data_IF_101716820094
#
_entry.id   IF_101716820094
#
_cell.length_a   1.000
_cell.length_b   1.000
_cell.length_c   1.000
_cell.angle_alpha   90.00
_cell.angle_beta   90.00
_cell.angle_gamma   90.00
#
_symmetry.space_group_name_H-M   'P 1'
#
loop_
_entity.id
_entity.type
_entity.pdbx_description
1 polymer ?
#
# COMPACT_ATOMS: atom_id res chain seq x y z
N UNK A 1 -14.41 -13.77 -1.01
CA UNK A 1 -13.05 -13.14 -0.75
C UNK A 1 -12.12 -12.35 -1.08
N UNK A 2 -12.45 -10.92 -1.25
CA UNK A 2 -11.32 -9.49 -1.51
C UNK A 2 -10.23 -9.82 -1.87
N UNK A 3 -9.44 -10.42 -2.78
CA UNK A 3 -7.96 -10.27 -2.44
C UNK A 3 -7.13 -8.63 -2.63
N UNK A 4 -6.19 -8.70 -1.86
CA UNK A 4 -5.88 -6.98 -2.11
C UNK A 4 -4.76 -7.05 -2.78
N UNK A 5 -4.23 -5.66 -3.55
CA UNK A 5 -2.83 -5.04 -3.81
C UNK A 5 -2.54 -3.52 -2.81
N UNK A 6 -1.80 -3.56 -2.10
CA UNK A 6 -1.11 -2.21 -1.60
C UNK A 6 0.09 -1.86 -2.08
N UNK A 7 -0.12 -0.41 -2.97
CA UNK A 7 0.98 -0.05 -3.43
C UNK A 7 1.44 1.41 -2.57
N UNK A 8 2.25 1.60 -1.89
CA UNK A 8 2.35 2.85 -0.71
C UNK A 8 3.59 3.43 -1.73
N UNK A 9 3.03 5.01 -1.34
CA UNK A 9 3.63 5.81 -2.02
C UNK A 9 5.11 6.42 -0.85
N UNK A 10 6.06 6.85 -1.50
CA UNK A 10 7.24 7.40 -1.31
C UNK A 10 7.34 9.14 -0.37
N UNK A 11 6.21 9.46 -1.17
CA UNK A 11 5.70 10.77 -1.33
C UNK A 11 3.91 11.07 -0.96
N UNK A 12 3.95 12.09 -0.05
CA UNK A 12 2.16 12.11 0.06
C UNK A 12 1.78 12.87 -1.03
N UNK A 13 0.62 12.34 -1.87
CA UNK A 13 -0.39 12.93 -2.83
C UNK A 13 -0.97 14.14 -2.82
N UNK A 14 -0.80 14.79 -3.14
CA UNK A 14 -1.73 15.74 -3.04
C UNK A 14 -3.24 15.56 -3.64
N UNK A 15 -3.86 16.56 -3.16
CA UNK A 15 -5.61 16.10 -3.43
C UNK A 15 -5.52 16.30 -5.14
N UNK A 16 -5.14 17.01 -6.01
CA UNK A 16 -5.22 16.72 -7.04
C UNK A 16 -4.42 15.23 -7.61
N UNK A 17 -3.80 14.81 -7.69
CA UNK A 17 -3.00 13.73 -7.48
C UNK A 17 -3.67 12.58 -7.55
N UNK A 18 -4.44 12.35 -6.14
CA UNK A 18 -5.47 12.00 -5.57
C UNK A 18 -6.54 11.54 -6.92
N UNK A 19 -7.27 12.71 -7.20
CA UNK A 19 -8.39 12.68 -7.94
C UNK A 19 -7.81 12.21 -9.53
N UNK A 20 -6.60 12.65 -9.71
CA UNK A 20 -6.06 12.28 -11.17
C UNK A 20 -5.82 10.54 -11.13
N UNK A 21 -5.35 9.83 -9.89
CA UNK A 21 -5.43 8.46 -9.37
C UNK A 21 -6.35 8.04 -9.48
N UNK A 22 -7.29 8.13 -8.60
CA UNK A 22 -9.12 7.67 -8.85
C UNK A 22 -9.81 7.72 -9.71
N UNK A 23 -9.59 8.86 -10.94
CA UNK A 23 -9.90 8.80 -12.09
C UNK A 23 -9.01 7.78 -13.19
N UNK A 24 -8.05 7.58 -13.30
CA UNK A 24 -6.82 6.33 -14.10
C UNK A 24 -7.56 4.90 -13.38
N UNK A 25 -7.16 4.48 -11.92
CA UNK A 25 -7.83 3.58 -11.39
C UNK A 25 -9.27 3.07 -11.70
N UNK A 26 -10.21 3.88 -11.63
CA UNK A 26 -11.73 3.75 -11.83
C UNK A 26 -12.07 3.32 -13.11
N UNK A 27 -11.55 4.04 -14.14
CA UNK A 27 -11.27 3.47 -15.59
C UNK A 27 -10.51 1.96 -16.03
N UNK A 28 -9.88 1.95 -15.00
CA UNK A 28 -8.85 0.40 -15.62
C UNK A 28 -9.76 -0.68 -14.61
N UNK A 29 -10.46 -0.69 -13.48
CA UNK A 29 -11.26 -1.55 -12.82
C UNK A 29 -12.21 -1.88 -13.74
N UNK A 30 -12.98 -0.82 -14.51
CA UNK A 30 -13.92 -1.19 -15.38
C UNK A 30 -13.62 -1.90 -16.28
N UNK A 31 -12.66 -2.47 -16.97
CA UNK A 31 -11.82 -2.51 -18.34
C UNK A 31 -11.36 -3.63 -17.58
N UNK A 32 -10.79 -3.95 -16.47
CA UNK A 32 -9.99 -4.71 -16.03
C UNK A 32 -10.82 -6.20 -16.07
N UNK A 33 -9.67 -7.04 -17.33
CA UNK A 33 -10.14 -8.89 -17.61
C UNK A 33 -8.69 -9.56 -17.37
N UNK A 34 -9.64 -11.00 -16.84
CA UNK A 34 -9.07 -11.86 -16.81
C UNK A 34 -9.41 -13.30 -18.14
N UNK A 35 -8.83 -13.40 -19.10
CA UNK A 35 -9.26 -14.34 -19.84
C UNK A 35 -10.58 -14.34 -20.74
N UNK A 36 -10.69 -13.30 -21.23
CA UNK A 36 -11.86 -12.14 -21.44
C UNK A 36 -12.94 -12.04 -20.54
N UNK A 37 -12.92 -12.44 -19.18
CA UNK A 37 -14.38 -12.50 -18.31
C UNK A 37 -13.54 -10.99 -17.38
N UNK A 38 -14.76 -10.24 -17.31
CA UNK A 38 -14.20 -9.15 -16.63
C UNK A 38 -14.50 -9.38 -15.00
N UNK A 39 -13.32 -8.65 -14.56
CA UNK A 39 -13.09 -9.17 -13.07
C UNK A 39 -13.93 -7.91 -12.49
N UNK A 40 -14.66 -8.10 -11.16
CA UNK A 40 -15.45 -7.60 -10.01
C UNK A 40 -13.90 -6.94 -9.35
N UNK A 41 -13.90 -5.88 -9.93
CA UNK A 41 -12.89 -4.87 -8.98
C UNK A 41 -13.14 -3.34 -9.11
N UNK A 42 -12.44 -2.74 -7.72
CA UNK A 42 -12.26 -2.15 -7.19
C UNK A 42 -11.19 -1.32 -6.82
N UNK A 43 -10.56 -0.37 -6.82
CA UNK A 43 -9.47 0.69 -5.95
C UNK A 43 -9.44 2.00 -5.36
N UNK A 44 -8.83 2.45 -4.67
CA UNK A 44 -9.22 3.40 -3.84
C UNK A 44 -7.56 4.05 -3.43
N UNK A 45 -7.56 5.33 -3.43
CA UNK A 45 -6.42 5.86 -2.67
C UNK A 45 -6.70 6.18 -0.88
N UNK A 46 -5.96 5.74 0.01
CA UNK A 46 -5.80 5.65 1.43
C UNK A 46 -4.75 6.38 1.93
N UNK A 47 -5.68 7.34 3.14
CA UNK A 47 -4.34 8.37 3.86
C UNK A 47 -3.08 9.11 2.58
N UNK A 48 -4.16 9.47 1.34
CA UNK A 48 -3.14 10.72 0.57
C UNK A 48 -1.60 9.97 0.58
N UNK A 49 -1.75 8.26 -0.11
CA UNK A 49 -0.41 7.40 0.25
C UNK A 49 -0.37 6.21 -0.18
N UNK A 50 -1.41 5.49 0.25
CA UNK A 50 -1.61 4.14 -0.21
C UNK A 50 -2.77 4.06 -1.37
N UNK A 51 -2.04 3.51 -2.35
CA UNK A 51 -3.00 3.17 -3.92
C UNK A 51 -3.54 1.41 -3.47
N UNK A 52 -4.69 1.47 -3.00
CA UNK A 52 -5.08 -0.13 -3.07
C UNK A 52 -6.30 -0.66 -4.16
N UNK A 53 -5.94 -1.82 -4.98
CA UNK A 53 -6.50 -2.71 -5.53
C UNK A 53 -7.48 -3.46 -5.00
N UNK A 54 -8.50 -3.73 -4.74
CA UNK A 54 -9.53 -4.72 -4.15
C UNK A 54 -9.53 -5.71 -5.18
N UNK A 55 -9.84 -6.83 -5.56
CA UNK A 55 -10.50 -7.97 -6.34
C UNK A 55 -11.42 -8.97 -5.79
N UNK A 56 -12.54 -9.04 -6.10
CA UNK A 56 -13.23 -9.93 -5.39
C UNK A 56 -13.16 -11.67 -6.63
N UNK A 57 -12.29 -12.37 -5.97
CA UNK A 57 -12.09 -13.85 -6.54
C UNK A 57 -13.35 -14.55 -6.37
N UNK A 58 -13.99 -14.08 -5.60
CA UNK A 58 -15.35 -15.46 -6.06
C UNK A 58 -16.11 -14.79 -7.48
N UNK A 59 -16.16 -13.49 -7.94
CA UNK A 59 -16.74 -14.04 -9.25
C UNK A 59 -15.66 -13.93 -10.03
N UNK A 60 -14.05 -13.76 -9.99
CA UNK A 60 -13.38 -14.25 -11.16
C UNK A 60 -12.08 -13.67 -10.67
N UNK A 61 -11.07 -14.58 -10.31
CA UNK A 61 -9.34 -14.79 -10.12
C UNK A 61 -8.77 -13.92 -11.26
N UNK A 62 -7.60 -13.27 -10.67
CA UNK A 62 -7.08 -12.39 -11.43
C UNK A 62 -5.90 -14.17 -12.49
N UNK A 63 -5.32 -13.36 -13.94
CA UNK A 63 -4.24 -14.43 -13.94
C UNK A 63 -3.17 -13.79 -14.21
N UNK A 64 -1.72 -14.09 -13.97
CA UNK A 64 -0.36 -13.37 -14.25
C UNK A 64 -0.88 -12.44 -15.10
N UNK A 65 -1.43 -12.26 -16.00
CA UNK A 65 -1.56 -11.68 -17.43
C UNK A 65 -2.31 -9.82 -16.94
N UNK A 66 -3.45 -10.66 -16.34
CA UNK A 66 -4.49 -9.93 -16.07
C UNK A 66 -3.35 -8.86 -14.65
N UNK A 67 -2.55 -8.91 -14.00
CA UNK A 67 -1.86 -8.69 -12.84
C UNK A 67 -0.72 -7.68 -13.34
N UNK A 68 -0.01 -8.38 -14.46
CA UNK A 68 0.84 -7.70 -15.20
C UNK A 68 0.31 -6.14 -15.96
N UNK A 69 -1.02 -6.61 -16.07
CA UNK A 69 -2.00 -4.93 -16.36
C UNK A 69 -1.56 -3.95 -15.63
N UNK A 70 -2.19 -4.37 -14.15
CA UNK A 70 -2.15 -3.24 -12.97
C UNK A 70 -1.04 -2.72 -12.88
N UNK A 71 -0.05 -3.73 -13.03
CA UNK A 71 1.45 -3.12 -12.55
C UNK A 71 1.72 -2.37 -13.70
N UNK A 72 1.40 -2.32 -14.71
CA UNK A 72 1.94 -1.48 -15.91
C UNK A 72 1.16 -0.34 -15.56
N UNK A 73 0.01 -0.08 -15.51
CA UNK A 73 -1.16 0.84 -14.56
C UNK A 73 -0.25 1.87 -13.82
N UNK A 74 -0.13 0.91 -12.56
CA UNK A 74 0.78 1.69 -11.11
C UNK A 74 1.72 2.03 -12.02
N UNK A 75 2.71 1.55 -12.79
CA UNK A 75 4.06 2.86 -13.14
C UNK A 75 3.72 3.58 -14.14
N UNK A 76 2.87 3.77 -14.61
CA UNK A 76 1.96 4.87 -15.23
C UNK A 76 1.85 6.07 -14.88
N UNK A 77 1.32 5.67 -13.42
CA UNK A 77 0.92 6.32 -12.53
C UNK A 77 1.97 6.99 -11.97
N UNK A 78 2.83 6.14 -11.76
CA UNK A 78 3.95 6.30 -10.37
C UNK A 78 5.01 7.79 -11.47
N UNK A 79 5.16 7.35 -12.90
CA UNK A 79 5.82 8.10 -13.67
C UNK A 79 4.91 9.72 -13.93
N UNK A 80 3.70 9.80 -14.01
CA UNK A 80 2.99 11.01 -14.31
C UNK A 80 3.21 12.01 -12.56
N UNK A 81 3.32 11.53 -11.85
CA UNK A 81 3.36 11.68 -10.48
C UNK A 81 4.42 11.84 -9.54
N UNK A 82 5.60 11.47 -10.84
CA UNK A 82 7.07 11.50 -10.32
C UNK A 82 7.11 11.20 -8.98
N UNK A 83 6.35 10.01 -8.39
CA UNK A 83 6.32 8.88 -6.90
C UNK A 83 7.32 7.96 -7.34
N UNK A 84 7.45 6.77 -6.21
CA UNK A 84 7.88 6.05 -6.18
C UNK A 84 6.89 4.97 -5.61
N UNK A 85 6.41 3.86 -6.02
CA UNK A 85 5.08 3.03 -5.32
C UNK A 85 5.83 1.22 -5.58
N UNK A 86 6.83 0.78 -6.06
CA UNK A 86 7.22 -0.20 -6.03
C UNK A 86 8.27 -0.48 -4.76
N UNK A 87 8.83 0.85 -4.79
CA UNK A 87 9.60 0.58 -3.06
C UNK A 87 9.52 -0.07 -2.00
N UNK A 88 9.38 -1.56 -1.79
CA UNK A 88 8.62 -2.40 -0.97
C UNK A 88 10.28 -1.75 0.24
N UNK A 89 11.35 -1.52 0.58
CA UNK A 89 12.00 -1.63 1.46
C UNK A 89 11.54 0.12 2.55
N UNK A 90 11.06 0.68 1.80
CA UNK A 90 9.97 1.82 3.14
C UNK A 90 9.27 1.50 3.52
N UNK A 91 9.06 1.82 4.79
CA UNK A 91 8.69 1.96 6.02
C UNK A 91 7.67 2.86 6.08
N UNK A 92 6.61 2.52 6.39
CA UNK A 92 5.54 3.99 6.61
C UNK A 92 4.86 3.58 8.03
N UNK A 93 4.74 4.65 8.28
CA UNK A 93 4.82 4.83 9.89
C UNK A 93 3.54 5.73 10.49
N UNK A 94 2.69 5.71 11.70
CA UNK A 94 2.15 7.13 12.43
C UNK A 94 2.73 7.75 12.88
N UNK A 95 3.45 8.89 12.73
CA UNK A 95 3.94 10.22 13.57
C UNK A 95 3.16 11.50 13.92
N UNK A 96 2.47 11.39 15.08
CA UNK A 96 1.04 11.73 15.69
C UNK A 96 0.06 11.17 14.34
N UNK A 97 -0.53 12.72 13.80
CA UNK A 97 -1.82 12.69 13.24
C UNK A 97 -1.17 12.42 12.04
N UNK A 98 0.08 12.47 11.24
CA UNK A 98 0.52 12.36 9.86
C UNK A 98 1.07 11.41 9.45
N UNK A 99 1.53 10.13 8.57
CA UNK A 99 2.29 9.00 7.87
C UNK A 99 3.30 9.67 7.55
N UNK A 100 4.15 9.00 7.82
CA UNK A 100 6.19 9.53 7.29
C UNK A 100 6.54 8.02 6.91
N UNK A 101 7.49 7.98 5.94
CA UNK A 101 7.75 6.74 5.10
C UNK A 101 9.62 7.08 5.78
N UNK A 102 9.89 6.16 5.88
CA UNK A 102 11.60 5.83 6.25
C UNK A 102 12.37 4.63 5.38
N UNK A 103 13.23 5.39 5.22
CA UNK A 103 13.86 3.72 4.78
C UNK A 103 14.51 3.26 5.65
N UNK A 104 14.54 1.88 5.91
CA UNK A 104 15.21 0.96 6.65
C UNK A 104 15.93 1.47 7.82
N UNK A 105 17.33 2.24 7.63
CA UNK A 105 18.04 2.61 8.66
C UNK A 105 18.02 4.18 8.82
N UNK A 106 17.00 5.24 8.35
CA UNK A 106 16.51 6.02 8.76
C UNK A 106 15.57 5.84 10.12
N UNK A 107 14.40 4.44 9.58
CA UNK A 107 13.64 4.08 10.89
C UNK A 107 14.02 3.56 11.92
N UNK A 108 15.74 2.69 11.87
CA UNK A 108 16.46 2.42 13.17
C UNK A 108 17.14 3.56 13.45
N UNK A 109 17.68 4.47 12.69
CA UNK A 109 17.45 6.00 13.93
C UNK A 109 16.23 6.73 14.12
N UNK A 110 15.94 6.85 13.87
CA UNK A 110 14.49 7.51 14.57
C UNK A 110 14.38 6.32 15.89
N UNK A 111 14.37 5.12 16.01
CA UNK A 111 14.17 3.78 17.27
C UNK A 111 15.26 4.57 18.52
N UNK A 112 16.78 3.97 17.57
CA UNK A 112 17.53 4.97 18.92
C UNK A 112 17.36 5.98 19.17
N UNK A 113 16.73 6.99 18.59
CA UNK A 113 16.41 8.33 19.41
C UNK A 113 15.01 8.81 20.06
N UNK A 114 14.19 7.35 20.11
CA UNK A 114 12.88 7.43 20.47
C UNK A 114 11.87 7.82 20.35
N UNK A 115 12.02 8.54 19.04
CA UNK A 115 10.98 9.01 18.07
C UNK A 115 10.40 7.91 17.44
N UNK A 116 10.48 6.77 17.31
CA UNK A 116 9.99 5.38 17.31
C UNK A 116 9.77 4.44 18.17
N UNK A 117 8.84 3.77 19.15
CA UNK A 117 8.84 2.65 19.50
C UNK A 117 8.32 1.73 19.72
N UNK A 118 7.67 0.68 20.35
CA UNK A 118 7.48 -0.78 19.99
C UNK A 118 5.77 -0.58 19.95
N UNK A 119 4.91 0.78 20.23
CA UNK A 119 3.82 1.58 20.55
C UNK A 119 3.54 2.33 18.95
N UNK A 120 4.23 2.42 18.04
CA UNK A 120 4.54 3.52 17.26
C UNK A 120 3.60 2.74 16.21
N UNK A 121 2.42 3.02 15.46
CA UNK A 121 2.01 2.09 13.95
C UNK A 121 2.53 2.46 13.22
N UNK A 122 2.35 0.92 12.58
CA UNK A 122 3.60 0.72 11.00
C UNK A 122 2.40 0.03 10.30
N UNK A 123 2.53 0.16 8.78
CA UNK A 123 1.35 -0.64 8.18
C UNK A 123 2.43 -1.52 7.67
N UNK A 124 1.45 -2.88 7.59
CA UNK A 124 2.13 -4.47 7.22
C UNK A 124 1.22 -4.21 5.55
N UNK A 125 2.00 -3.48 4.48
CA UNK A 125 1.67 -3.80 3.24
C UNK A 125 1.51 -5.09 2.48
N UNK A 126 2.05 -6.35 3.53
CA UNK A 126 1.72 -7.44 3.24
C UNK A 126 0.64 -8.53 3.05
N UNK A 127 -0.21 -7.52 3.95
CA UNK A 127 -1.63 -8.03 3.86
C UNK A 127 -2.41 -8.14 2.65
N UNK A 128 -3.19 -9.12 2.47
CA UNK A 128 -3.56 -10.41 1.31
C UNK A 128 -4.93 -9.76 1.00
N UNK A 129 -5.69 -9.85 2.05
CA UNK A 129 -7.47 -9.63 1.50
C UNK A 129 -8.59 -8.11 2.93
N UNK A 130 -8.85 -8.41 2.37
CA UNK A 130 -9.68 -7.17 2.59
C UNK A 130 -10.00 -7.69 4.84
N UNK A 131 -10.15 -8.92 5.08
CA UNK A 131 -10.22 -8.84 6.53
C UNK A 131 -8.81 -8.69 7.21
N UNK A 132 -7.85 -9.33 6.71
CA UNK A 132 -6.50 -8.40 7.19
C UNK A 132 -6.43 -7.33 6.95
N UNK A 133 -6.71 -6.73 5.82
CA UNK A 133 -6.38 -5.11 5.70
C UNK A 133 -7.13 -4.57 6.81
N UNK A 134 -8.57 -4.70 7.66
CA UNK A 134 -9.20 -4.28 8.41
C UNK A 134 -8.62 -4.57 9.90
N UNK A 135 -7.84 -5.54 9.96
CA UNK A 135 -7.23 -6.15 11.65
C UNK A 135 -5.78 -5.86 11.91
N UNK A 136 -5.49 -6.20 10.83
CA UNK A 136 -3.68 -6.39 10.65
C UNK A 136 -2.59 -5.46 10.02
N UNK A 137 -3.34 -4.40 9.07
CA UNK A 137 -2.60 -3.60 8.55
C UNK A 137 -1.76 -2.44 8.93
N UNK A 138 -2.95 -1.96 9.84
CA UNK A 138 -2.28 -0.75 10.91
C UNK A 138 -2.48 -1.17 12.17
N UNK A 139 -1.06 -1.12 12.23
CA UNK A 139 -0.32 -2.11 13.84
C UNK A 139 0.37 -1.94 14.34
N UNK A 140 0.74 -1.86 16.03
CA UNK A 140 1.44 -1.36 16.64
C UNK A 140 3.29 -1.88 15.98
N UNK A 141 4.35 -1.41 16.32
CA UNK A 141 5.76 -2.17 15.69
C UNK A 141 5.61 -3.31 16.44
N UNK A 142 5.44 -3.53 17.83
CA UNK A 142 5.77 -4.69 18.45
C UNK A 142 4.80 -5.75 18.12
N UNK A 143 3.73 -5.70 17.67
CA UNK A 143 2.75 -6.93 16.88
C UNK A 143 3.08 -6.80 15.08
N UNK A 144 4.07 -6.04 14.79
CA UNK A 144 4.05 -6.34 13.22
C UNK A 144 5.70 -7.19 12.72
N UNK A 145 6.04 -7.30 12.11
CA UNK A 145 6.77 -7.85 11.40
C UNK A 145 8.51 -7.48 11.96
N UNK A 146 7.90 -5.89 11.49
CA UNK A 146 8.98 -4.89 11.84
C UNK A 146 9.70 -5.23 12.99
N UNK A 147 8.86 -5.76 14.26
CA UNK A 147 9.98 -6.06 15.52
C UNK A 147 11.00 -7.31 15.42
N UNK A 148 10.51 -8.35 14.32
CA UNK A 148 11.43 -9.01 14.12
C UNK A 148 12.91 -9.11 13.62
N UNK A 149 12.18 -7.57 13.14
CA UNK A 149 13.67 -7.09 11.97
C UNK A 149 14.93 -5.90 12.55
N UNK A 150 13.75 -5.08 13.59
CA UNK A 150 14.54 -4.00 14.39
C UNK A 150 14.69 -4.71 15.57
N UNK A 151 15.60 -3.97 16.13
CA UNK A 151 15.95 -4.23 17.82
C UNK A 151 15.39 -3.17 18.79
N UNK A 152 14.64 -3.37 19.31
CA UNK A 152 13.73 -2.38 19.91
C UNK A 152 15.07 -2.36 21.58
N UNK A 153 15.30 -0.98 21.41
CA UNK A 153 15.93 -0.73 23.09
C UNK A 153 15.19 -1.38 24.54
N UNK A 154 15.59 -1.87 25.29
CA UNK A 154 15.08 -2.37 26.54
C UNK A 154 14.95 -1.49 27.06
#
# INVERSE_FOLDING_TARGET
>A
MERIWIYQSNLELTAQEIEQSIEKLSGFTEQWKAHGKQLAARAEVRYNRFIILFLDEEVAAATGCSIDKSVRLLKELQSELNIELFDRMLIAYRHGDAIKVASRSVFENLIEKGEVNENTIVFDNTVSNSEELASRWEVPMKESWHAKVFQLPA
#
